data_IF_893461344654
#
_entry.id   IF_893461344654
#
_cell.length_a   1.000
_cell.length_b   1.000
_cell.length_c   1.000
_cell.angle_alpha   90.00
_cell.angle_beta   90.00
_cell.angle_gamma   90.00
#
_symmetry.space_group_name_H-M   'P 1'
#
loop_
_entity.id
_entity.type
_entity.pdbx_description
1 polymer ?
#
# COMPACT_ATOMS: atom_id res chain seq x y z
N UNK A 1 2.17 -1.95 -20.32
CA UNK A 1 0.77 -2.34 -19.28
C UNK A 1 1.14 -1.60 -17.89
N UNK A 2 0.42 -0.28 -17.85
CA UNK A 2 0.95 0.18 -16.07
C UNK A 2 0.71 -0.41 -15.02
N UNK A 3 1.67 -0.42 -14.52
CA UNK A 3 1.87 -1.31 -12.96
C UNK A 3 1.62 -0.67 -11.72
N UNK A 4 0.85 -0.40 -10.91
CA UNK A 4 0.58 0.20 -9.82
C UNK A 4 0.75 -0.67 -8.26
N UNK A 5 1.76 0.36 -7.77
CA UNK A 5 2.09 -0.85 -6.47
C UNK A 5 1.60 0.37 -5.23
N UNK A 6 0.36 -0.24 -4.22
CA UNK A 6 0.45 0.67 -3.10
C UNK A 6 1.17 0.53 -2.07
N UNK A 7 1.87 0.87 -1.50
CA UNK A 7 3.73 0.58 -0.89
C UNK A 7 2.95 1.41 0.39
N UNK A 8 2.51 1.12 1.65
CA UNK A 8 2.37 1.96 3.17
C UNK A 8 2.05 0.79 3.97
N UNK A 9 2.81 0.78 4.94
CA UNK A 9 2.39 -0.52 6.06
C UNK A 9 0.86 -0.49 6.32
N UNK A 10 0.54 -2.50 6.52
CA UNK A 10 -0.71 -2.52 7.28
C UNK A 10 -1.75 -1.34 7.56
N UNK A 11 -2.95 -0.81 7.77
CA UNK A 11 -3.94 0.13 8.29
C UNK A 11 -3.80 0.99 7.71
N UNK A 12 -2.70 1.40 6.95
CA UNK A 12 -3.27 2.87 6.39
C UNK A 12 -3.80 3.15 5.05
N UNK A 13 -4.86 1.70 4.43
CA UNK A 13 -5.85 2.43 3.86
C UNK A 13 -5.63 1.66 2.53
N UNK A 14 -5.35 0.45 2.41
CA UNK A 14 -5.17 -0.52 0.85
C UNK A 14 -6.74 -1.04 0.66
N UNK A 15 -7.43 -1.10 1.26
CA UNK A 15 -8.73 -1.95 0.97
C UNK A 15 -9.16 -0.51 0.28
N UNK A 16 -9.35 0.46 0.83
CA UNK A 16 -9.71 2.10 -0.03
C UNK A 16 -9.48 2.24 -1.13
N UNK A 17 -7.50 2.04 -1.47
CA UNK A 17 -7.18 2.40 -2.60
C UNK A 17 -7.06 0.92 -3.65
N UNK A 18 -7.19 0.07 -3.16
CA UNK A 18 -7.78 -1.04 -3.79
C UNK A 18 -8.94 -1.04 -4.52
N UNK A 19 -9.60 -0.49 -4.35
CA UNK A 19 -11.16 -0.11 -4.37
C UNK A 19 -11.47 0.92 -5.36
N UNK A 20 -10.87 2.33 -5.05
CA UNK A 20 -10.44 3.49 -6.08
C UNK A 20 -9.64 2.53 -7.15
N UNK A 21 -8.55 2.02 -7.08
CA UNK A 21 -7.98 1.72 -8.49
C UNK A 21 -9.06 0.93 -9.44
N UNK A 22 -9.77 -0.15 -8.99
CA UNK A 22 -11.15 -0.81 -9.58
C UNK A 22 -11.84 0.02 -10.27
N UNK A 23 -12.33 0.89 -9.72
CA UNK A 23 -13.41 1.97 -9.98
C UNK A 23 -12.77 3.11 -11.26
N UNK A 24 -11.70 3.06 -11.59
CA UNK A 24 -10.77 3.97 -12.26
C UNK A 24 -10.25 2.21 -13.44
N UNK A 25 -10.94 1.26 -13.59
CA UNK A 25 -11.04 0.40 -14.06
C UNK A 25 -9.61 -0.77 -14.30
N UNK A 26 -8.86 -0.58 -13.15
CA UNK A 26 -7.59 -1.31 -13.38
C UNK A 26 -7.65 -2.48 -12.60
N UNK A 27 -7.28 -3.93 -13.14
CA UNK A 27 -8.14 -5.14 -12.74
C UNK A 27 -6.77 -4.96 -11.30
N UNK A 28 -7.34 -5.03 -10.05
CA UNK A 28 -6.11 -4.65 -8.74
C UNK A 28 -6.81 -5.84 -7.34
N UNK A 29 -5.27 -6.35 -7.00
CA UNK A 29 -5.80 -6.89 -5.94
C UNK A 29 -4.65 -6.67 -4.26
N UNK A 30 -5.27 -6.82 -3.79
CA UNK A 30 -5.23 -6.63 -2.09
C UNK A 30 -4.34 -8.16 -1.49
N UNK A 31 -3.43 -7.25 -1.21
CA UNK A 31 -2.93 -9.17 0.16
C UNK A 31 -2.58 -10.58 -0.90
N UNK A 32 -1.42 -9.82 -1.99
CA UNK A 32 -1.72 -10.57 -3.07
C UNK A 32 -0.55 -11.73 -2.77
N UNK A 33 -1.02 -12.31 -2.15
CA UNK A 33 -0.48 -13.83 -1.68
C UNK A 33 0.06 -14.66 -2.32
N UNK A 34 -0.46 -15.05 -3.33
CA UNK A 34 -0.20 -15.89 -4.58
C UNK A 34 0.69 -15.48 -5.40
N UNK A 35 1.37 -14.35 -5.52
CA UNK A 35 1.77 -13.53 -6.18
C UNK A 35 3.48 -13.32 -5.29
N UNK A 36 3.48 -14.29 -4.52
CA UNK A 36 4.48 -14.63 -3.67
C UNK A 36 5.12 -15.78 -3.46
N UNK A 37 6.28 -16.22 -3.49
CA UNK A 37 7.01 -18.00 -2.92
C UNK A 37 6.50 -17.61 -1.04
N UNK A 38 7.28 -18.99 -0.87
CA UNK A 38 6.49 -19.16 0.62
C UNK A 38 8.09 -18.60 1.40
N UNK A 39 9.30 -17.92 0.70
CA UNK A 39 10.08 -17.32 1.21
C UNK A 39 9.97 -15.95 0.98
N UNK A 40 8.78 -15.38 0.50
CA UNK A 40 8.63 -13.81 0.06
C UNK A 40 8.90 -13.62 -1.14
N UNK A 41 9.75 -14.03 -1.70
CA UNK A 41 10.24 -13.73 -3.03
C UNK A 41 9.13 -13.52 -3.83
N UNK A 42 9.20 -12.75 -5.21
CA UNK A 42 7.85 -12.41 -5.88
C UNK A 42 8.27 -13.79 -7.45
N UNK A 43 6.55 -14.45 -7.12
CA UNK A 43 6.20 -15.15 -8.37
C UNK A 43 6.00 -13.61 -9.76
N UNK A 44 6.92 -14.08 -10.26
CA UNK A 44 7.15 -13.07 -11.54
C UNK A 44 6.11 -13.11 -12.73
N UNK A 45 5.16 -14.45 -12.73
CA UNK A 45 4.17 -15.28 -13.63
C UNK A 45 2.70 -14.27 -13.09
N UNK A 46 3.09 -14.35 -12.10
CA UNK A 46 1.77 -14.04 -11.32
C UNK A 46 1.20 -12.40 -11.45
N UNK A 47 2.49 -11.72 -12.11
CA UNK A 47 2.10 -9.99 -11.67
C UNK A 47 1.49 -9.82 -13.03
N UNK A 48 1.27 -11.22 -14.18
CA UNK A 48 1.26 -10.44 -15.30
C UNK A 48 -0.20 -10.65 -15.77
N UNK A 49 -1.08 -11.06 -14.62
CA UNK A 49 -2.66 -10.85 -14.40
C UNK A 49 -3.07 -9.78 -14.27
N UNK A 50 -2.68 -8.91 -13.62
CA UNK A 50 -3.47 -7.76 -12.76
C UNK A 50 -2.39 -6.20 -13.20
N UNK A 51 -2.77 -5.49 -12.87
CA UNK A 51 -2.57 -3.66 -13.05
C UNK A 51 -2.07 -3.14 -11.71
N UNK A 52 -2.63 -3.31 -10.47
CA UNK A 52 -2.61 -2.97 -9.63
C UNK A 52 -2.20 -3.97 -8.18
N UNK A 53 -1.60 -3.58 -7.18
CA UNK A 53 -1.24 -4.59 -6.15
C UNK A 53 -1.09 -3.58 -5.23
N UNK A 54 -1.56 -3.99 -3.84
CA UNK A 54 -1.69 -3.31 -2.54
C UNK A 54 -1.39 -3.81 -1.35
N UNK A 55 -0.89 -3.43 -0.29
CA UNK A 55 -0.46 -4.29 0.93
C UNK A 55 -0.22 -5.26 1.11
N UNK A 56 0.34 -6.00 2.18
CA UNK A 56 1.87 -7.11 2.22
C UNK A 56 1.05 -8.15 1.52
N UNK A 57 2.09 -9.01 0.62
CA UNK A 57 3.91 -8.57 0.51
C UNK A 57 4.04 -7.62 -0.10
N UNK A 58 3.33 -6.40 -0.96
CA UNK A 58 3.87 -5.63 -1.82
C UNK A 58 4.87 -4.89 -1.25
N UNK A 59 4.51 -3.96 -0.07
CA UNK A 59 5.01 -3.39 1.19
C UNK A 59 6.07 -3.60 1.24
N UNK A 60 6.72 -4.70 1.60
CA UNK A 60 7.87 -5.29 1.44
C UNK A 60 8.72 -5.16 0.52
N UNK A 61 8.29 -4.88 -0.21
CA UNK A 61 9.00 -5.65 -1.93
C UNK A 61 9.46 -4.55 -2.96
N UNK A 62 8.82 -3.31 -2.53
CA UNK A 62 9.38 -1.86 -3.04
C UNK A 62 10.37 -1.91 -3.97
N UNK A 63 11.67 -2.26 -3.58
CA UNK A 63 12.86 -1.91 -4.03
C UNK A 63 13.21 -3.19 -5.01
N UNK A 64 12.46 -4.30 -5.17
CA UNK A 64 12.43 -5.22 -5.58
C UNK A 64 11.89 -5.27 -7.24
N UNK A 65 10.75 -4.38 -6.50
CA UNK A 65 9.70 -4.33 -7.35
C UNK A 65 9.62 -3.07 -8.70
N UNK A 66 10.18 -2.10 -7.96
CA UNK A 66 11.18 -0.95 -8.89
C UNK A 66 11.88 -1.26 -9.92
N UNK A 67 13.19 -1.57 -9.17
CA UNK A 67 14.07 -2.43 -10.40
C UNK A 67 13.45 -3.56 -11.48
N UNK A 68 12.46 -4.22 -11.36
CA UNK A 68 11.86 -5.10 -11.81
C UNK A 68 10.80 -4.19 -13.22
N UNK A 69 10.43 -3.08 -12.45
CA UNK A 69 9.12 -2.26 -13.07
C UNK A 69 9.79 -0.83 -12.98
N UNK A 70 10.43 -0.64 -13.74
CA UNK A 70 11.18 1.12 -13.57
C UNK A 70 10.15 2.17 -14.17
N UNK A 71 9.29 1.62 -14.96
CA UNK A 71 8.13 2.54 -15.44
C UNK A 71 6.51 2.21 -14.41
N UNK A 72 7.01 1.30 -13.52
CA UNK A 72 5.61 1.49 -12.52
C UNK A 72 5.46 2.37 -11.90
N UNK A 73 3.99 3.19 -10.95
CA UNK A 73 3.77 3.85 -10.05
C UNK A 73 3.95 3.29 -9.01
N UNK A 74 3.89 3.84 -7.96
CA UNK A 74 4.06 3.84 -6.63
C UNK A 74 2.88 4.69 -5.98
N UNK A 75 1.96 4.22 -5.42
CA UNK A 75 1.13 5.21 -4.40
C UNK A 75 1.56 4.97 -2.97
N UNK A 76 2.49 5.57 -1.84
CA UNK A 76 2.47 5.80 -0.88
C UNK A 76 1.26 5.74 0.23
N UNK A 77 0.70 5.16 0.41
CA UNK A 77 -0.05 5.53 1.77
C UNK A 77 0.57 6.05 2.68
N UNK A 78 0.05 6.90 3.35
CA UNK A 78 0.76 7.45 4.58
C UNK A 78 -0.80 7.49 5.63
N UNK A 79 -0.10 7.72 6.92
CA UNK A 79 -1.51 7.93 7.89
C UNK A 79 -1.07 8.13 9.23
N UNK A 80 -1.51 9.63 9.56
CA UNK A 80 -1.41 10.07 11.15
C UNK A 80 -0.83 8.59 11.71
N UNK A 81 0.44 8.78 12.75
CA UNK A 81 1.17 7.74 13.28
C UNK A 81 0.20 7.44 14.44
N UNK A 82 -0.12 8.88 15.09
CA UNK A 82 -1.00 7.61 16.73
C UNK A 82 -2.34 7.09 16.25
N UNK A 83 -3.52 7.81 14.89
CA UNK A 83 -4.54 7.18 15.07
C UNK A 83 -3.85 5.88 13.97
N UNK A 84 -2.97 5.33 13.24
CA UNK A 84 -2.47 4.58 12.97
C UNK A 84 -2.02 3.12 13.75
N UNK A 85 -1.04 4.11 15.21
CA UNK A 85 -0.61 3.19 16.35
C UNK A 85 -2.09 2.40 16.95
N UNK A 86 -3.06 3.34 17.23
CA UNK A 86 -3.99 2.81 17.67
C UNK A 86 -5.08 1.62 16.75
N UNK A 87 -4.97 1.71 16.08
CA UNK A 87 -5.52 0.86 14.32
C UNK A 87 -4.64 -0.60 14.69
N UNK A 88 -3.51 -0.33 14.85
CA UNK A 88 -2.77 -1.30 14.71
C UNK A 88 -2.50 -2.29 16.27
N UNK A 89 -3.19 -1.80 17.40
CA UNK A 89 -2.84 -2.23 18.22
C UNK A 89 -4.34 -3.02 18.15
N UNK A 90 -5.44 -1.94 18.30
CA UNK A 90 -6.47 -2.99 18.16
C UNK A 90 -6.85 -4.25 17.04
N UNK A 91 -6.30 -4.14 15.97
CA UNK A 91 -6.42 -5.09 15.01
C UNK A 91 -5.83 -6.33 15.32
N UNK A 92 -4.63 -5.98 15.70
CA UNK A 92 -3.55 -6.89 16.18
C UNK A 92 -3.96 -7.79 17.64
N UNK A 93 -4.63 -7.18 18.14
CA UNK A 93 -5.29 -8.01 19.85
C UNK A 93 -5.94 -8.58 18.98
N UNK A 94 -6.86 -8.86 18.19
CA UNK A 94 -7.91 -9.85 18.01
C UNK A 94 -7.35 -10.92 17.76
N UNK A 95 -7.72 -12.06 18.40
CA UNK A 95 -7.25 -13.60 18.36
C UNK A 95 -8.20 -14.00 16.70
N UNK A 96 -7.25 -13.16 15.64
CA UNK A 96 -7.39 -13.82 14.60
C UNK A 96 -6.16 -14.18 13.85
N UNK A 97 -5.83 -15.44 13.44
CA UNK A 97 -4.48 -15.93 13.44
C UNK A 97 -3.97 -15.09 11.85
N UNK A 98 -4.08 -14.83 11.04
CA UNK A 98 -3.24 -14.36 10.25
C UNK A 98 -3.21 -12.60 10.38
N UNK A 99 -3.97 -11.94 11.65
CA UNK A 99 -3.25 -11.01 12.35
C UNK A 99 -2.44 -11.29 13.12
N UNK A 100 -1.85 -12.07 13.68
CA UNK A 100 -1.12 -12.45 14.54
C UNK A 100 0.13 -12.80 13.72
N UNK A 101 0.40 -13.16 12.48
CA UNK A 101 0.79 -13.78 11.76
C UNK A 101 1.59 -12.35 11.11
N UNK A 102 1.54 -11.72 10.32
CA UNK A 102 0.86 -10.55 9.67
C UNK A 102 1.77 -9.41 10.80
N UNK A 103 1.32 -9.66 11.74
CA UNK A 103 2.03 -8.54 12.81
C UNK A 103 3.45 -9.01 13.30
N UNK A 104 3.93 -9.97 13.44
CA UNK A 104 5.21 -11.06 13.74
C UNK A 104 6.24 -10.63 12.76
N UNK A 105 5.66 -10.72 11.26
CA UNK A 105 6.01 -10.55 10.19
C UNK A 105 6.72 -9.74 9.87
N UNK A 106 5.78 -7.98 10.29
CA UNK A 106 6.31 -6.94 9.86
C UNK A 106 6.88 -6.02 11.15
N UNK A 107 6.31 -6.06 12.29
CA UNK A 107 6.35 -5.55 13.18
C UNK A 107 7.71 -5.99 14.03
N UNK A 108 7.68 -7.62 14.25
CA UNK A 108 8.35 -8.61 15.19
C UNK A 108 7.82 -8.36 16.54
N UNK A 109 9.67 -8.08 17.40
CA UNK A 109 9.28 -7.30 18.92
C UNK A 109 9.20 -6.26 18.75
N UNK A 110 9.62 -5.12 17.38
CA UNK A 110 9.45 -3.94 18.05
C UNK A 110 8.50 -3.22 18.15
N UNK A 111 8.45 -1.51 18.71
CA UNK A 111 7.19 -0.90 18.75
C UNK A 111 6.42 -0.50 17.51
N UNK A 112 5.51 -0.34 17.38
CA UNK A 112 5.03 0.47 16.09
C UNK A 112 5.39 1.16 15.61
N UNK A 113 5.54 2.63 16.32
CA UNK A 113 6.16 3.58 16.09
C UNK A 113 7.77 3.33 15.70
N UNK A 114 8.40 2.57 15.73
CA UNK A 114 10.21 2.42 15.62
C UNK A 114 9.48 1.91 14.20
N UNK A 115 9.16 1.11 14.09
CA UNK A 115 8.48 0.24 12.94
C UNK A 115 7.99 1.01 12.14
N UNK A 116 7.01 2.18 12.20
CA UNK A 116 6.90 2.98 11.08
C UNK A 116 7.74 4.32 10.67
N UNK A 117 8.21 4.82 11.44
CA UNK A 117 9.55 5.68 11.55
C UNK A 117 10.73 5.20 10.28
N UNK A 118 10.81 4.09 11.11
CA UNK A 118 11.97 3.37 10.28
C UNK A 118 11.48 2.76 8.65
N UNK A 119 10.58 2.48 8.80
CA UNK A 119 10.02 1.91 7.19
C UNK A 119 9.81 3.13 6.04
N UNK A 120 8.96 4.41 6.93
CA UNK A 120 9.11 5.43 6.16
C UNK A 120 9.82 6.37 5.85
N UNK A 121 11.31 6.27 6.79
CA UNK A 121 12.34 7.11 6.36
C UNK A 121 13.25 5.95 5.49
N UNK A 122 12.94 5.29 5.22
CA UNK A 122 13.93 4.05 4.35
C UNK A 122 13.07 4.48 2.81
N UNK A 123 12.00 4.56 2.73
CA UNK A 123 11.06 4.62 1.52
C UNK A 123 11.25 5.85 1.46
N UNK A 124 10.77 6.94 2.30
CA UNK A 124 11.29 8.51 1.73
C UNK A 124 12.65 8.38 1.24
N UNK A 125 13.69 8.32 1.70
CA UNK A 125 15.26 8.21 1.42
C UNK A 125 15.49 7.41 0.19
N UNK A 126 14.32 5.92 -0.02
CA UNK A 126 14.57 5.22 -1.57
C UNK A 126 14.13 6.06 -1.98
N UNK A 127 12.68 6.83 -2.32
CA UNK A 127 12.35 7.24 -3.62
C UNK A 127 12.87 8.87 -3.77
N UNK A 128 13.24 9.72 -2.62
CA UNK A 128 13.88 10.61 -3.05
C UNK A 128 15.38 10.54 -3.41
N UNK A 129 15.90 9.47 -2.87
CA UNK A 129 17.45 9.90 -3.51
C UNK A 129 18.19 8.81 -4.63
N UNK A 130 16.98 7.83 -5.07
CA UNK A 130 17.03 6.68 -6.27
C UNK A 130 15.90 6.81 -7.41
N UNK A 131 14.92 7.26 -6.77
CA UNK A 131 13.86 7.39 -7.84
C UNK A 131 13.31 9.04 -8.29
N UNK A 132 14.19 9.82 -8.61
CA UNK A 132 13.83 10.95 -8.86
C UNK A 132 13.07 11.21 -10.00
N UNK A 133 11.75 11.83 -9.70
CA UNK A 133 10.66 11.69 -10.65
C UNK A 133 9.27 11.64 -10.43
N UNK A 134 7.95 11.90 -11.42
CA UNK A 134 6.86 11.85 -10.82
C UNK A 134 6.10 10.21 -10.85
N UNK A 135 6.84 9.02 -10.94
CA UNK A 135 6.60 7.77 -11.12
C UNK A 135 5.68 7.87 -9.39
N UNK A 136 6.08 8.33 -8.38
CA UNK A 136 5.29 8.28 -7.17
C UNK A 136 4.62 9.35 -6.65
N UNK A 137 3.48 8.66 -5.85
CA UNK A 137 2.94 10.41 -4.99
C UNK A 137 2.59 9.37 -3.14
N UNK A 138 2.41 10.53 -2.49
CA UNK A 138 1.92 10.23 -1.13
C UNK A 138 0.61 10.52 -1.30
N UNK A 139 0.16 9.34 -0.71
CA UNK A 139 -1.49 9.62 -0.22
C UNK A 139 -2.30 9.12 0.88
N UNK A 140 -2.46 10.25 1.89
CA UNK A 140 -3.36 10.30 2.78
C UNK A 140 -5.05 10.07 2.26
N UNK A 141 -5.08 8.62 2.77
CA UNK A 141 -6.25 8.10 1.49
C UNK A 141 -7.68 8.84 3.26
N UNK A 142 -7.76 9.61 4.40
CA UNK A 142 -8.14 9.95 5.26
C UNK A 142 -8.39 11.12 5.20
N UNK A 143 -7.89 12.18 4.37
CA UNK A 143 -8.35 13.17 3.50
C UNK A 143 -8.79 13.02 2.87
N UNK A 144 -9.73 14.21 2.39
CA UNK A 144 -10.92 14.81 1.43
C UNK A 144 -10.13 14.77 -0.09
N UNK A 145 -9.17 14.86 -0.16
CA UNK A 145 -8.26 14.67 -1.69
C UNK A 145 -8.04 13.41 -2.29
N UNK A 146 -8.58 12.31 -2.42
CA UNK A 146 -8.24 11.15 -2.25
C UNK A 146 -8.16 10.65 -4.14
N UNK A 147 -9.35 11.23 -5.02
CA UNK A 147 -9.71 11.44 -6.18
C UNK A 147 -9.12 12.23 -6.88
N UNK A 148 -8.42 13.83 -6.33
CA UNK A 148 -7.98 14.82 -7.12
C UNK A 148 -6.43 13.78 -7.29
N UNK A 149 -5.62 13.69 -6.16
CA UNK A 149 -4.79 13.08 -6.45
C UNK A 149 -3.88 11.99 -7.01
N UNK A 150 -4.92 10.82 -6.93
CA UNK A 150 -4.87 9.66 -7.75
C UNK A 150 -5.17 9.97 -9.33
N UNK A 151 -6.31 10.75 -9.64
CA UNK A 151 -6.60 10.81 -11.27
C UNK A 151 -5.27 11.78 -11.77
N UNK A 152 -4.99 12.92 -11.06
CA UNK A 152 -3.91 13.28 -11.52
C UNK A 152 -2.60 12.43 -11.93
N UNK A 153 -2.38 11.90 -10.85
CA UNK A 153 -1.06 10.70 -11.07
C UNK A 153 -1.07 9.77 -11.74
N UNK A 154 -2.43 9.33 -11.89
CA UNK A 154 -3.03 8.21 -13.04
C UNK A 154 -2.63 9.01 -14.52
N UNK A 155 -3.07 10.35 -14.58
CA UNK A 155 -3.88 10.62 -15.90
C UNK A 155 -4.52 10.13 -16.46
N UNK A 156 -5.98 10.17 -15.37
CA UNK A 156 -7.67 9.58 -14.97
C UNK A 156 -8.63 10.61 -14.98
N UNK A 157 -9.60 10.68 -15.48
CA UNK A 157 -10.95 11.52 -15.03
C UNK A 157 -11.41 11.27 -14.00
N UNK A 158 -11.96 12.01 -13.06
CA UNK A 158 -12.27 11.94 -11.97
C UNK A 158 -13.72 11.24 -11.86
N UNK A 159 -14.09 10.04 -11.16
CA UNK A 159 -15.53 9.63 -11.42
C UNK A 159 -16.12 10.28 -10.79
N UNK A 160 -17.43 10.46 -11.08
CA UNK A 160 -18.26 10.74 -10.39
C UNK A 160 -19.44 9.67 -9.17
N UNK A 161 -18.55 9.46 -8.47
CA UNK A 161 -18.66 8.96 -6.98
C UNK A 161 -17.69 8.63 -6.28
N UNK A 162 -18.50 9.03 -4.83
CA UNK A 162 -17.61 9.00 -3.83
C UNK A 162 -16.57 8.34 -3.64
N UNK A 163 -15.35 8.79 -3.00
CA UNK A 163 -14.04 8.42 -2.83
C UNK A 163 -14.14 7.06 -1.98
N UNK A 164 -13.71 5.83 -1.80
CA UNK A 164 -14.03 5.02 -1.14
C UNK A 164 -13.31 5.30 0.52
N UNK A 165 -14.11 5.14 1.45
CA UNK A 165 -13.75 4.82 2.45
C UNK A 165 -14.01 3.29 3.18
N UNK A 166 -13.37 2.60 2.90
CA UNK A 166 -13.45 1.18 3.47
C UNK A 166 -13.19 1.02 4.47
N UNK A 167 -13.46 0.23 5.76
CA UNK A 167 -13.29 -0.26 7.09
C UNK A 167 -12.44 0.81 7.71
N UNK A 168 -13.41 1.69 7.79
CA UNK A 168 -13.83 2.87 8.84
C UNK A 168 -14.13 1.98 10.02
N UNK A 169 -13.74 2.77 11.21
CA UNK A 169 -14.50 2.04 12.51
C UNK A 169 -15.27 2.81 12.68
N UNK A 170 -16.51 2.60 12.79
CA UNK A 170 -17.73 3.85 13.28
C UNK A 170 -17.22 3.79 14.57
N UNK A 171 -17.03 4.73 15.19
CA UNK A 171 -16.79 5.23 16.39
C UNK A 171 -17.97 5.28 17.41
#
# INVERSE_FOLDING_TARGET
MDKIFGIGLPKTGHTSLTRALEILGYKSIKIPIACVNDDLSIKYDSLKDYNAWTDTPITMKYTELDKLYPDARFILLHRNIITWEESCSFWFSLDIPDYHNLHKSIFGSASYVDVYTSYYNNLFSYFLNYRCGSKYIILDICAEYGWSQICEFLNKDIPNVSFPHLNKREG
#
